data_IF_783740898501
#
_entry.id   IF_783740898501
#
_cell.length_a   1.000
_cell.length_b   1.000
_cell.length_c   1.000
_cell.angle_alpha   90.00
_cell.angle_beta   90.00
_cell.angle_gamma   90.00
#
_symmetry.space_group_name_H-M   'P 1'
#
loop_
_entity.id
_entity.type
_entity.pdbx_description
1 polymer ?
#
# COMPACT_ATOMS: atom_id res chain seq x y z
N UNK A 1 -12.60 4.96 -13.45
CA UNK A 1 -12.38 5.36 -12.28
C UNK A 1 -10.84 4.85 -11.42
N UNK A 2 -10.65 5.79 -10.53
CA UNK A 2 -9.52 4.97 -9.97
C UNK A 2 -10.08 4.45 -8.54
N UNK A 3 -8.97 3.06 -8.62
CA UNK A 3 -9.54 2.04 -7.14
C UNK A 3 -7.96 0.89 -7.68
N UNK A 4 -8.08 0.28 -6.15
CA UNK A 4 -7.38 -0.73 -5.92
C UNK A 4 -7.70 -1.32 -5.45
N UNK A 5 -7.52 -2.92 -5.90
CA UNK A 5 -8.38 -4.48 -5.91
C UNK A 5 -6.58 -5.39 -4.83
N UNK A 6 -7.13 -5.82 -3.65
CA UNK A 6 -6.57 -6.70 -2.94
C UNK A 6 -7.19 -7.83 -2.86
N UNK A 7 -6.42 -9.33 -3.69
CA UNK A 7 -6.88 -10.39 -4.57
C UNK A 7 -7.31 -10.76 -3.23
N UNK A 8 -6.57 -11.02 -1.76
CA UNK A 8 -6.70 -12.37 -0.87
C UNK A 8 -7.44 -10.98 0.54
N UNK A 9 -8.62 -11.52 1.12
CA UNK A 9 -9.06 -10.81 2.20
C UNK A 9 -8.39 -11.45 3.48
N UNK A 10 -7.80 -12.35 3.78
CA UNK A 10 -7.12 -13.18 4.50
C UNK A 10 -5.81 -14.24 3.98
N UNK A 11 -4.73 -13.67 4.54
CA UNK A 11 -3.67 -14.45 4.26
C UNK A 11 -2.69 -15.32 5.57
N UNK A 12 -2.48 -16.36 5.54
CA UNK A 12 -1.56 -16.66 6.60
C UNK A 12 -0.13 -17.12 5.90
N UNK A 13 0.87 -16.54 7.34
CA UNK A 13 2.31 -17.05 7.27
C UNK A 13 3.05 -17.37 8.42
N UNK A 14 4.01 -18.42 7.90
CA UNK A 14 4.91 -18.87 9.35
C UNK A 14 5.84 -17.46 9.43
N UNK A 15 6.14 -17.56 11.09
CA UNK A 15 7.58 -16.90 11.43
C UNK A 15 8.55 -17.11 10.89
N UNK A 16 9.44 -16.37 10.33
CA UNK A 16 10.45 -16.16 10.28
C UNK A 16 10.50 -16.70 8.30
N UNK A 17 9.21 -16.98 7.58
CA UNK A 17 8.93 -16.73 6.55
C UNK A 17 8.71 -15.70 5.88
N UNK A 18 8.26 -15.74 4.51
CA UNK A 18 8.44 -14.40 3.07
C UNK A 18 6.53 -14.33 3.17
N UNK A 19 6.01 -13.28 3.78
CA UNK A 19 4.51 -12.94 3.07
C UNK A 19 4.40 -12.02 1.79
N UNK A 20 3.59 -12.16 1.08
CA UNK A 20 3.59 -11.28 -0.30
C UNK A 20 2.19 -11.23 -0.15
N UNK A 21 1.41 -9.61 0.20
CA UNK A 21 0.09 -9.18 -0.47
C UNK A 21 -0.15 -8.29 -1.80
N UNK A 22 -0.61 -9.03 -2.60
CA UNK A 22 -0.86 -8.71 -3.72
C UNK A 22 -1.91 -7.64 -3.65
N UNK A 23 -1.31 -6.09 -4.69
CA UNK A 23 -2.47 -5.13 -5.29
C UNK A 23 -2.02 -4.78 -6.85
N UNK A 24 -3.33 -4.66 -7.05
CA UNK A 24 -3.21 -4.11 -8.59
C UNK A 24 -4.14 -2.92 -7.98
N UNK A 25 -4.03 -2.16 -9.68
CA UNK A 25 -4.68 -0.81 -9.76
C UNK A 25 -5.35 -0.61 -11.10
N UNK A 26 -6.15 0.61 -10.62
CA UNK A 26 -6.59 1.38 -11.92
C UNK A 26 -6.23 2.58 -12.08
N UNK A 27 -5.95 3.37 -12.55
CA UNK A 27 -5.71 4.49 -12.62
C UNK A 27 -6.12 5.17 -13.75
N UNK A 28 -6.75 6.61 -14.04
CA UNK A 28 -7.35 7.70 -15.14
C UNK A 28 -6.11 7.70 -15.73
N UNK A 29 -5.39 8.09 -14.57
CA UNK A 29 -3.86 9.34 -14.85
C UNK A 29 -2.70 7.76 -14.95
N UNK A 30 -2.49 7.24 -16.25
CA UNK A 30 -1.07 6.53 -15.39
C UNK A 30 0.05 6.64 -15.50
N UNK A 31 0.35 7.78 -15.66
CA UNK A 31 1.44 8.40 -15.95
C UNK A 31 2.49 8.40 -14.61
N UNK A 32 1.39 8.88 -13.71
CA UNK A 32 2.19 9.27 -12.40
C UNK A 32 1.64 8.60 -10.91
N UNK A 33 1.09 7.22 -10.72
CA UNK A 33 0.63 6.20 -9.85
C UNK A 33 1.37 6.53 -8.74
N UNK A 34 0.41 6.78 -7.74
CA UNK A 34 0.93 7.03 -6.11
C UNK A 34 0.52 5.96 -5.31
N UNK A 35 1.16 4.77 -5.37
CA UNK A 35 1.07 3.60 -5.09
C UNK A 35 1.24 3.61 -2.77
N UNK A 36 0.18 3.67 -2.10
CA UNK A 36 0.47 3.60 -0.31
C UNK A 36 0.52 2.54 -0.19
N UNK A 37 1.09 2.06 1.17
CA UNK A 37 0.47 0.65 1.90
C UNK A 37 1.11 0.77 3.74
N UNK A 38 -0.45 0.78 4.19
CA UNK A 38 -0.67 0.99 5.20
C UNK A 38 -0.68 -0.34 6.08
N UNK A 39 -0.25 -0.61 7.23
CA UNK A 39 -0.44 -1.42 8.68
C UNK A 39 -1.61 -0.70 9.52
N UNK A 40 -2.44 -1.65 9.71
CA UNK A 40 -3.65 -1.40 11.19
C UNK A 40 -3.31 -2.44 11.93
N UNK A 41 -3.00 -2.01 12.95
CA UNK A 41 -3.52 -2.85 14.33
C UNK A 41 -4.59 -2.97 14.80
N UNK A 42 -5.08 -4.40 15.79
CA UNK A 42 -6.29 -3.73 16.27
C UNK A 42 -6.39 -3.08 17.36
N UNK A 43 -7.90 -1.93 17.30
CA UNK A 43 -8.25 -1.12 17.68
C UNK A 43 -7.18 0.08 17.51
N UNK A 44 -6.51 0.14 16.24
CA UNK A 44 -5.73 1.45 16.28
C UNK A 44 -6.17 2.38 14.82
N UNK A 45 -5.31 3.13 14.59
CA UNK A 45 -5.60 3.90 13.36
C UNK A 45 -4.73 3.21 12.10
N UNK A 46 -4.89 3.13 10.52
CA UNK A 46 -4.03 2.81 9.78
C UNK A 46 -2.69 3.91 9.95
N UNK A 47 -1.64 3.12 9.66
CA UNK A 47 -0.08 3.58 10.05
C UNK A 47 0.44 3.47 8.98
N UNK A 48 0.95 4.54 8.39
CA UNK A 48 1.94 4.56 7.11
C UNK A 48 3.00 4.11 6.97
N UNK A 49 3.32 2.63 5.86
CA UNK A 49 4.18 2.57 6.05
C UNK A 49 5.42 2.38 4.42
N UNK A 50 4.70 2.84 3.58
CA UNK A 50 5.79 3.03 2.08
C UNK A 50 5.08 3.85 1.04
N UNK A 51 5.31 4.72 0.49
CA UNK A 51 4.79 5.00 -0.91
C UNK A 51 5.99 5.09 -1.98
N UNK A 52 5.36 3.94 -3.45
CA UNK A 52 6.07 4.04 -4.54
C UNK A 52 5.51 4.63 -5.55
N UNK A 53 6.29 5.85 -6.17
CA UNK A 53 5.86 6.61 -7.30
C UNK A 53 6.76 5.89 -8.43
N UNK A 54 6.17 6.79 -9.64
CA UNK A 54 7.20 6.12 -10.81
C UNK A 54 8.92 7.35 -10.93
N UNK A 55 9.51 6.52 -10.77
CA UNK A 55 10.86 7.21 -10.71
C UNK A 55 11.44 7.50 -8.99
N UNK A 56 10.34 7.17 -7.91
CA UNK A 56 10.82 7.32 -6.66
C UNK A 56 10.36 6.31 -6.03
N UNK A 57 10.81 6.15 -4.41
CA UNK A 57 9.76 5.13 -3.60
C UNK A 57 10.85 5.95 -1.93
N UNK A 58 9.54 6.18 -0.83
CA UNK A 58 9.84 5.86 0.33
C UNK A 58 9.38 5.02 1.30
N UNK A 59 9.64 4.75 2.15
CA UNK A 59 9.45 3.92 3.50
C UNK A 59 9.88 4.60 4.86
N UNK A 60 8.78 4.03 5.69
CA UNK A 60 9.29 5.03 6.81
C UNK A 60 9.92 4.21 7.71
N UNK A 61 10.74 4.49 8.94
CA UNK A 61 12.12 4.14 9.43
C UNK A 61 11.66 2.94 9.86
N UNK A 62 10.53 2.72 10.58
CA UNK A 62 10.13 1.36 11.49
C UNK A 62 9.62 0.38 10.24
N UNK A 63 9.71 0.29 9.08
CA UNK A 63 9.24 -0.82 8.27
C UNK A 63 9.85 -1.06 6.92
N UNK A 64 11.81 0.24 7.08
CA UNK A 64 12.37 -0.30 5.95
C UNK A 64 13.19 -1.60 6.06
N UNK A 65 13.56 -2.36 6.79
CA UNK A 65 14.46 -3.38 6.75
C UNK A 65 13.51 -4.45 6.08
N UNK A 66 12.05 -4.73 6.66
CA UNK A 66 11.83 -6.42 6.24
C UNK A 66 10.61 -6.21 5.60
N UNK A 67 9.99 -4.78 5.20
CA UNK A 67 8.97 -4.57 4.09
C UNK A 67 9.38 -3.47 3.12
N UNK A 68 8.95 -4.59 2.07
CA UNK A 68 9.25 -4.11 0.89
C UNK A 68 7.75 -4.13 -0.28
N UNK A 69 7.58 -2.95 -1.02
CA UNK A 69 6.90 -3.16 -2.04
C UNK A 69 7.21 -2.71 -3.32
N UNK A 70 6.89 -3.38 -4.68
CA UNK A 70 7.75 -3.22 -5.76
C UNK A 70 6.64 -2.78 -6.97
N UNK A 71 6.31 -1.23 -7.56
CA UNK A 71 5.55 -1.03 -8.38
C UNK A 71 6.18 -1.27 -9.97
N UNK A 72 5.11 -2.28 -10.32
CA UNK A 72 4.86 -2.55 -11.38
C UNK A 72 4.05 -1.66 -12.43
N UNK A 73 4.48 -0.71 -13.32
CA UNK A 73 3.13 -0.17 -14.02
C UNK A 73 2.79 -1.20 -14.98
N UNK A 74 3.61 -2.07 -16.02
CA UNK A 74 3.49 -2.88 -17.09
C UNK A 74 2.29 -3.68 -16.68
N UNK A 75 2.47 -4.54 -14.96
CA UNK A 75 1.20 -5.12 -14.67
C UNK A 75 -0.21 -4.77 -14.04
N UNK A 76 0.29 -2.97 -13.69
CA UNK A 76 -0.24 -2.47 -12.72
C UNK A 76 -0.46 -2.57 -11.14
N UNK A 77 0.65 -3.82 -11.03
CA UNK A 77 0.11 -4.26 -9.20
C UNK A 77 1.40 -3.17 -8.81
N UNK A 78 1.41 -3.23 -7.44
CA UNK A 78 2.42 -2.94 -5.94
C UNK A 78 2.11 -4.03 -5.18
N UNK A 79 2.87 -5.35 -4.79
CA UNK A 79 2.91 -6.12 -4.23
C UNK A 79 3.49 -5.73 -3.17
N UNK A 80 3.07 -6.07 -1.77
CA UNK A 80 3.57 -5.85 -0.34
C UNK A 80 4.62 -7.24 -0.03
N UNK A 81 5.84 -6.88 0.10
CA UNK A 81 6.25 -7.88 0.70
C UNK A 81 6.93 -8.02 2.15
N UNK A 82 7.00 -8.82 2.99
CA UNK A 82 7.03 -9.07 4.34
C UNK A 82 8.11 -9.89 4.61
N UNK A 83 9.67 -10.28 4.50
CA UNK A 83 10.57 -10.48 5.80
C UNK A 83 10.42 -10.85 7.00
N UNK A 84 11.38 -12.18 7.13
CA UNK A 84 11.05 -12.74 8.53
C UNK A 84 10.00 -12.62 9.16
N UNK A 85 8.86 -12.88 8.65
CA UNK A 85 7.57 -12.48 9.25
C UNK A 85 7.51 -13.08 10.64
N UNK A 86 7.03 -12.48 11.63
CA UNK A 86 6.64 -12.23 12.55
C UNK A 86 5.53 -12.16 13.41
N UNK A 87 4.72 -12.90 14.57
CA UNK A 87 3.61 -12.90 15.20
C UNK A 87 2.86 -10.89 15.56
N UNK A 88 4.32 -10.45 15.56
CA UNK A 88 3.55 -9.17 15.74
C UNK A 88 3.42 -8.44 14.12
N UNK A 89 3.35 -9.04 13.44
CA UNK A 89 3.44 -8.46 11.69
C UNK A 89 1.77 -8.52 11.71
N UNK A 90 1.07 -9.74 12.87
CA UNK A 90 -0.43 -9.66 12.16
C UNK A 90 -1.42 -8.52 12.54
N UNK A 91 -2.18 -8.07 11.08
CA UNK A 91 -2.60 -6.83 11.27
C UNK A 91 -3.57 -6.79 10.25
N UNK A 92 -4.46 -5.69 9.90
CA UNK A 92 -5.00 -5.48 8.35
C UNK A 92 -3.81 -4.68 7.53
N UNK A 93 -3.53 -5.27 6.41
CA UNK A 93 -3.05 -4.13 5.66
C UNK A 93 -3.66 -3.51 4.05
N UNK A 94 -3.48 -2.29 4.10
CA UNK A 94 -4.48 -1.60 3.15
C UNK A 94 -3.26 -1.14 2.10
N UNK A 95 -3.64 -1.45 0.67
CA UNK A 95 -3.32 -0.48 -0.28
C UNK A 95 -4.15 0.32 -0.73
N UNK A 96 -3.64 1.19 -0.83
CA UNK A 96 -4.49 2.30 -1.90
C UNK A 96 -3.03 3.05 -3.05
N UNK A 97 -4.45 3.86 -3.57
CA UNK A 97 -4.09 4.67 -5.05
C UNK A 97 -4.45 6.04 -4.56
N UNK A 98 -3.32 7.02 -4.61
CA UNK A 98 -3.67 8.16 -3.91
C UNK A 98 -4.38 9.10 -5.76
N UNK A 99 -5.83 9.54 -4.95
CA UNK A 99 -6.62 10.40 -6.27
C UNK A 99 -5.85 11.10 -6.76
N UNK A 100 -5.56 11.04 -8.55
CA UNK A 100 -5.42 12.55 -8.61
C UNK A 100 -7.04 13.62 -9.17
N UNK A 101 -6.87 14.01 -7.99
CA UNK A 101 -8.22 15.21 -7.90
C UNK A 101 -7.32 16.04 -8.80
N UNK A 102 -8.57 16.46 -10.01
CA UNK A 102 -8.53 17.41 -10.81
C UNK A 102 -9.73 18.63 -10.89
N UNK A 103 -10.52 18.42 -9.66
CA UNK A 103 -11.69 19.64 -9.37
C UNK A 103 -11.46 20.05 -8.03
N UNK A 104 -11.01 21.26 -8.45
CA UNK A 104 -10.99 22.12 -7.17
C UNK A 104 -11.99 22.89 -6.78
N UNK A 105 -12.83 23.04 -5.61
CA UNK A 105 -14.02 23.49 -5.10
C UNK A 105 -13.90 23.99 -3.47
N UNK A 106 -13.88 25.06 -2.72
CA UNK A 106 -14.01 25.00 -1.50
C UNK A 106 -15.25 26.06 -0.98
N UNK A 107 -15.91 25.47 -0.32
CA UNK A 107 -16.79 26.00 0.24
C UNK A 107 -17.17 26.27 1.91
N UNK A 108 -16.90 27.25 2.54
CA UNK A 108 -16.75 27.59 3.89
C UNK A 108 -18.21 27.88 4.33
N UNK A 109 -19.25 27.42 4.88
CA UNK A 109 -20.39 28.02 5.44
C UNK A 109 -20.56 28.32 7.03
N UNK A 110 -20.79 29.30 7.76
CA UNK A 110 -20.58 29.11 9.43
C UNK A 110 -22.32 28.60 9.70
#
# INVERSE_FOLDING_TARGET
>A
QDNVIQSKPVMTAYEDGTATLDCTYKATSTQYPNLLWYQQKTNRSPKYMLIRLSGSSSNNEEFKERFNADLNTSSKSVPLTIKDVRVSDSAVYYCALQPTATETHSTIRQ
#
